data_IF_447009207925
#
_entry.id   IF_447009207925
#
_cell.length_a   1.000
_cell.length_b   1.000
_cell.length_c   1.000
_cell.angle_alpha   90.00
_cell.angle_beta   90.00
_cell.angle_gamma   90.00
#
_symmetry.space_group_name_H-M   'P 1'
#
loop_
_entity.id
_entity.type
_entity.pdbx_description
1 polymer ?
#
# COMPACT_ATOMS: atom_id res chain seq x y z
N UNK A 1 -25.03 -7.44 43.77
CA UNK A 1 -23.50 -7.91 43.91
C UNK A 1 -23.11 -8.82 42.08
N UNK A 2 -22.66 -8.60 41.31
CA UNK A 2 -22.82 -9.07 40.10
C UNK A 2 -21.49 -9.99 39.63
N UNK A 3 -21.94 -11.20 39.56
CA UNK A 3 -21.43 -12.15 39.02
C UNK A 3 -21.19 -12.18 37.33
N UNK A 4 -20.71 -12.09 36.77
CA UNK A 4 -20.47 -11.90 35.05
C UNK A 4 -20.15 -13.08 35.03
N UNK A 5 -20.89 -13.73 33.07
CA UNK A 5 -20.70 -14.99 33.05
C UNK A 5 -19.30 -14.42 31.77
N UNK A 6 -18.16 -15.87 31.96
CA UNK A 6 -17.20 -15.74 31.48
C UNK A 6 -17.72 -16.12 29.59
N UNK A 7 -17.42 -15.02 28.73
CA UNK A 7 -17.19 -15.00 27.42
C UNK A 7 -16.54 -15.49 26.80
N UNK A 8 -16.88 -17.26 25.88
CA UNK A 8 -16.10 -17.76 25.44
C UNK A 8 -15.17 -16.93 24.69
N UNK A 9 -13.62 -17.27 24.44
CA UNK A 9 -12.63 -16.50 23.77
C UNK A 9 -12.19 -17.06 22.79
N UNK A 10 -13.53 -17.83 21.67
CA UNK A 10 -12.80 -18.84 20.57
C UNK A 10 -13.97 -18.38 19.50
N UNK A 11 -14.28 -17.52 19.19
CA UNK A 11 -14.59 -16.90 17.54
C UNK A 11 -14.33 -16.35 16.97
N UNK A 12 -12.52 -15.79 16.42
CA UNK A 12 -12.24 -15.21 15.66
C UNK A 12 -11.34 -15.69 14.53
N UNK A 13 -10.94 -16.96 14.22
CA UNK A 13 -9.48 -16.89 13.22
C UNK A 13 -10.77 -17.49 12.11
N UNK A 14 -11.97 -17.43 11.66
CA UNK A 14 -12.13 -17.78 10.65
C UNK A 14 -12.38 -16.60 8.85
N UNK A 15 -11.98 -15.68 9.10
CA UNK A 15 -11.99 -14.71 7.85
C UNK A 15 -10.78 -14.44 6.99
N UNK A 16 -9.79 -15.19 7.53
CA UNK A 16 -8.35 -15.14 6.11
C UNK A 16 -8.58 -15.68 5.43
N UNK A 17 -9.65 -16.75 5.38
CA UNK A 17 -9.19 -17.86 4.36
C UNK A 17 -10.09 -17.53 3.36
N UNK A 18 -10.97 -16.66 3.53
CA UNK A 18 -11.80 -16.37 2.12
C UNK A 18 -11.50 -14.83 1.67
N UNK A 19 -9.89 -14.78 1.39
CA UNK A 19 -9.89 -14.21 0.20
C UNK A 19 -9.57 -14.92 -0.98
N UNK A 20 -10.02 -13.93 -2.25
CA UNK A 20 -9.86 -15.21 -3.35
C UNK A 20 -7.97 -15.23 -4.09
N UNK A 21 -7.60 -16.16 -4.01
CA UNK A 21 -6.17 -16.41 -4.26
C UNK A 21 -5.47 -15.22 -5.37
N UNK A 22 -4.17 -14.66 -5.10
CA UNK A 22 -3.74 -13.84 -5.80
C UNK A 22 -4.32 -13.77 -7.80
N UNK A 23 -4.00 -15.13 -7.78
CA UNK A 23 -4.15 -15.26 -9.15
C UNK A 23 -5.88 -15.13 -9.67
N UNK A 24 -6.93 -15.25 -8.71
CA UNK A 24 -8.31 -14.96 -8.89
C UNK A 24 -8.66 -13.01 -9.19
N UNK A 25 -7.32 -12.74 -8.43
CA UNK A 25 -7.54 -11.18 -8.09
C UNK A 25 -6.92 -10.56 -9.59
N UNK A 26 -5.94 -11.24 -9.69
CA UNK A 26 -5.12 -10.73 -11.26
C UNK A 26 -5.31 -12.45 -12.26
N UNK A 27 -5.95 -12.25 -13.06
CA UNK A 27 -6.43 -13.18 -13.30
C UNK A 27 -5.43 -13.70 -15.06
N UNK A 28 -4.21 -12.88 -15.04
CA UNK A 28 -3.06 -13.27 -15.84
C UNK A 28 -1.76 -13.24 -14.93
N UNK A 29 -1.23 -13.68 -13.88
CA UNK A 29 -0.28 -14.38 -13.50
C UNK A 29 0.81 -15.40 -14.25
N UNK A 30 0.83 -14.86 -15.57
CA UNK A 30 2.61 -15.13 -15.25
C UNK A 30 2.88 -14.76 -17.06
N UNK A 31 3.26 -13.55 -17.69
CA UNK A 31 4.10 -12.98 -18.49
C UNK A 31 5.21 -11.93 -17.98
N UNK A 32 5.29 -11.40 -16.70
CA UNK A 32 5.84 -10.59 -16.33
C UNK A 32 6.59 -10.61 -15.24
N UNK A 33 6.92 -12.12 -15.23
CA UNK A 33 8.65 -12.42 -14.18
C UNK A 33 9.65 -11.59 -14.68
N UNK A 34 9.33 -9.87 -14.67
CA UNK A 34 10.67 -9.61 -14.20
C UNK A 34 11.23 -9.64 -13.05
N UNK A 35 12.67 -10.36 -12.62
CA UNK A 35 13.39 -10.14 -11.61
C UNK A 35 13.72 -8.62 -11.67
N UNK A 36 12.61 -7.29 -11.55
CA UNK A 36 13.74 -6.30 -11.27
C UNK A 36 14.08 -5.70 -10.41
N UNK A 37 14.51 -6.68 -9.34
CA UNK A 37 16.01 -7.08 -8.84
C UNK A 37 16.97 -6.58 -9.89
N UNK A 38 16.99 -5.73 -10.86
CA UNK A 38 17.87 -4.99 -10.96
C UNK A 38 19.12 -4.90 -9.91
N UNK A 39 20.49 -5.76 -9.41
CA UNK A 39 21.14 -5.52 -8.30
C UNK A 39 22.08 -4.18 -8.47
N UNK A 40 20.65 -2.77 -8.64
CA UNK A 40 21.12 -2.00 -8.41
C UNK A 40 21.98 -0.90 -7.76
N UNK A 41 21.92 0.20 -7.21
CA UNK A 41 23.25 0.90 -6.68
C UNK A 41 22.11 1.67 -5.92
N UNK A 42 20.41 1.36 -6.20
CA UNK A 42 19.24 2.31 -5.70
C UNK A 42 18.54 1.45 -4.80
N UNK A 43 18.52 0.73 -3.56
CA UNK A 43 17.65 -0.49 -3.12
C UNK A 43 16.69 0.01 -3.05
N UNK A 44 16.32 1.26 -2.58
CA UNK A 44 14.77 1.50 -2.07
C UNK A 44 14.04 1.58 -3.98
N UNK A 45 14.71 1.80 -5.06
CA UNK A 45 14.05 2.03 -6.02
C UNK A 45 13.60 0.16 -6.79
N UNK A 46 14.39 -0.28 -6.15
CA UNK A 46 14.11 -1.94 -6.64
C UNK A 46 12.66 -2.32 -5.84
N UNK A 47 13.07 -2.25 -3.93
CA UNK A 47 12.07 -2.58 -3.72
C UNK A 47 10.49 -1.96 -3.99
N UNK A 48 10.67 -0.90 -4.29
CA UNK A 48 9.05 0.04 -4.75
C UNK A 48 8.97 -0.39 -5.88
N UNK A 49 9.77 -1.15 -7.20
CA UNK A 49 9.24 -1.45 -8.53
C UNK A 49 8.26 -1.79 -8.66
N UNK A 50 7.38 -2.91 -8.02
CA UNK A 50 6.04 -3.73 -7.91
C UNK A 50 4.95 -2.35 -7.77
N UNK A 51 4.93 -1.41 -7.31
CA UNK A 51 4.26 -0.61 -6.98
C UNK A 51 4.24 0.38 -8.00
N UNK A 52 5.21 0.68 -8.77
CA UNK A 52 5.34 1.75 -9.65
C UNK A 52 4.43 0.87 -10.68
N UNK A 53 4.89 -0.35 -10.93
CA UNK A 53 3.96 -0.78 -11.79
C UNK A 53 2.34 -0.88 -11.97
N UNK A 54 1.97 -1.23 -10.63
CA UNK A 54 0.69 -1.28 -9.98
C UNK A 54 -0.04 0.20 -10.44
N UNK A 55 0.87 1.19 -10.35
CA UNK A 55 0.37 2.56 -10.47
C UNK A 55 0.03 3.12 -11.82
N UNK A 56 1.56 2.34 -12.41
CA UNK A 56 0.77 2.74 -14.19
C UNK A 56 -0.12 1.94 -14.75
N UNK A 57 -0.65 0.89 -14.24
CA UNK A 57 -1.87 -0.11 -14.70
C UNK A 57 -3.14 1.01 -14.13
N UNK A 58 -2.86 1.53 -12.53
CA UNK A 58 -4.45 2.44 -12.60
C UNK A 58 -4.57 2.90 -13.16
N UNK A 59 -3.73 3.89 -13.80
CA UNK A 59 -4.17 5.05 -14.41
C UNK A 59 -4.93 4.61 -15.70
N UNK A 60 -4.74 3.56 -16.19
CA UNK A 60 -5.45 3.26 -17.62
C UNK A 60 -6.94 2.20 -17.18
N UNK A 61 -7.08 2.07 -16.22
CA UNK A 61 -8.09 1.09 -15.56
C UNK A 61 -9.43 2.05 -15.43
N UNK A 62 -10.29 1.34 -16.54
CA UNK A 62 -11.92 2.70 -16.41
C UNK A 62 -12.62 1.74 -15.75
N UNK A 63 -12.66 0.72 -14.87
CA UNK A 63 -13.37 0.17 -14.31
C UNK A 63 -12.45 -1.12 -13.19
N UNK A 64 -13.40 -0.85 -12.21
CA UNK A 64 -12.71 -1.95 -10.57
C UNK A 64 -13.68 -2.42 -9.72
N UNK A 65 -14.04 -3.41 -9.71
CA UNK A 65 -14.82 -3.92 -9.16
C UNK A 65 -14.31 -4.15 -7.46
N UNK A 66 -13.15 -4.78 -7.24
CA UNK A 66 -12.87 -4.97 -6.13
C UNK A 66 -11.96 -3.97 -5.25
N UNK A 67 -12.61 -2.69 -4.72
CA UNK A 67 -11.45 -1.85 -4.96
C UNK A 67 -10.79 -1.88 -3.14
N UNK A 68 -12.06 -2.13 -2.41
CA UNK A 68 -11.85 -2.82 -0.98
C UNK A 68 -10.33 -3.60 -0.91
N UNK A 69 -10.13 -5.02 -1.91
CA UNK A 69 -9.46 -5.41 -1.62
C UNK A 69 -8.32 -5.05 -2.24
N UNK A 70 -8.01 -4.41 -2.90
CA UNK A 70 -6.81 -3.76 -3.62
C UNK A 70 -6.33 -2.66 -2.95
N UNK A 71 -7.25 -1.75 -1.66
CA UNK A 71 -6.76 -1.32 -0.82
C UNK A 71 -5.85 -1.88 0.18
N UNK A 72 -6.17 -3.32 1.02
CA UNK A 72 -5.90 -3.86 1.31
C UNK A 72 -4.90 -4.61 1.19
N UNK A 73 -4.41 -5.26 -0.15
CA UNK A 73 -3.65 -5.90 -1.01
C UNK A 73 -2.39 -4.52 -0.97
N UNK A 74 -2.38 -2.95 -1.55
CA UNK A 74 -1.43 -2.42 -1.23
C UNK A 74 -0.81 -1.83 0.04
N UNK A 75 -1.80 -1.84 0.88
CA UNK A 75 -1.18 -1.26 2.49
C UNK A 75 -0.17 -2.60 2.68
N UNK A 76 -0.74 -4.05 2.47
CA UNK A 76 0.13 -4.94 2.55
C UNK A 76 1.61 -5.03 2.35
N UNK A 77 1.27 -5.04 0.89
CA UNK A 77 2.33 -4.34 0.27
C UNK A 77 3.61 -3.35 0.32
N UNK A 78 2.76 -2.02 1.00
CA UNK A 78 3.80 -1.29 1.46
C UNK A 78 4.30 -1.40 2.73
N UNK A 79 3.38 -2.04 3.57
CA UNK A 79 4.15 -2.60 4.93
C UNK A 79 5.62 -3.57 4.55
N UNK A 80 5.43 -4.67 3.42
CA UNK A 80 6.56 -5.47 3.32
C UNK A 80 7.19 -5.06 3.07
N UNK A 81 7.39 -3.73 2.03
CA UNK A 81 8.90 -3.09 1.40
C UNK A 81 9.02 -2.25 2.81
N UNK A 82 8.67 -1.64 3.34
CA UNK A 82 8.81 -0.67 4.66
C UNK A 82 9.46 -1.61 5.56
N UNK A 83 9.34 -3.09 5.52
CA UNK A 83 10.20 -4.20 6.09
C UNK A 83 11.69 -4.36 5.59
N UNK A 84 11.50 -4.91 4.10
CA UNK A 84 12.64 -4.74 3.66
C UNK A 84 13.61 -3.67 3.53
N UNK A 85 13.05 -2.29 3.42
CA UNK A 85 13.80 -1.23 3.75
C UNK A 85 14.70 -1.07 5.10
N UNK A 86 14.02 -1.77 5.99
CA UNK A 86 14.43 -1.71 7.61
C UNK A 86 16.00 -2.73 7.84
N UNK A 87 15.84 -3.23 6.67
CA UNK A 87 16.65 -4.35 6.51
C UNK A 87 17.91 -3.55 6.04
N UNK A 88 18.17 -2.61 5.16
CA UNK A 88 19.27 -1.77 5.00
C UNK A 88 19.74 -1.50 5.48
N UNK A 89 21.72 -1.19 5.62
CA UNK A 89 22.35 -0.95 6.29
C UNK A 89 22.57 0.61 6.86
N UNK A 90 21.48 1.14 5.88
CA UNK A 90 21.94 2.98 5.40
C UNK A 90 20.55 3.75 5.31
N UNK A 91 19.65 2.90 6.16
CA UNK A 91 17.81 3.41 6.14
C UNK A 91 17.60 3.47 7.79
N UNK A 92 17.83 5.05 7.91
CA UNK A 92 16.75 4.70 9.65
C UNK A 92 15.30 4.99 9.58
N UNK A 93 14.94 5.13 10.43
CA UNK A 93 13.33 5.44 10.90
C UNK A 93 12.37 6.53 10.03
N UNK A 94 13.28 7.78 9.96
CA UNK A 94 12.69 8.55 9.40
C UNK A 94 12.81 8.42 7.91
N UNK A 95 13.96 7.96 7.16
CA UNK A 95 13.64 7.65 6.04
C UNK A 95 12.89 6.44 5.35
N UNK A 96 12.17 5.39 6.49
CA UNK A 96 11.16 4.57 6.75
C UNK A 96 10.00 5.17 6.10
N UNK A 97 9.43 5.67 7.02
CA UNK A 97 8.22 7.18 7.19
C UNK A 97 8.42 7.74 6.14
N UNK A 98 9.50 8.06 5.36
CA UNK A 98 9.34 9.03 4.43
C UNK A 98 8.83 8.10 2.68
N UNK A 99 10.01 6.97 3.20
CA UNK A 99 9.31 6.27 1.96
C UNK A 99 7.74 5.63 1.49
N UNK A 100 6.95 5.07 2.80
CA UNK A 100 6.39 5.02 3.14
C UNK A 100 5.05 5.75 2.50
N UNK A 101 5.68 6.67 3.28
CA UNK A 101 4.40 8.18 2.90
C UNK A 101 4.62 8.74 1.50
N UNK A 102 5.69 8.61 0.67
CA UNK A 102 5.81 8.90 -0.82
C UNK A 102 5.13 8.06 -1.51
N UNK A 103 5.03 6.54 -1.14
CA UNK A 103 4.12 5.45 -1.75
C UNK A 103 2.49 5.86 -1.59
N UNK A 104 2.11 5.82 -0.60
CA UNK A 104 0.58 6.21 -0.12
C UNK A 104 0.33 7.13 -0.81
N UNK A 105 0.93 8.60 -1.05
CA UNK A 105 0.61 9.49 -2.24
C UNK A 105 0.56 9.28 -3.32
N UNK A 106 1.66 8.62 -4.04
CA UNK A 106 1.41 8.11 -5.50
C UNK A 106 0.43 7.02 -5.61
N UNK A 107 -0.07 6.48 -4.72
CA UNK A 107 -0.66 5.37 -5.07
C UNK A 107 -2.30 6.29 -5.05
N UNK A 108 -2.25 6.89 -3.32
CA UNK A 108 -3.58 7.42 -3.76
C UNK A 108 -4.12 8.18 -4.76
N UNK A 109 -2.67 8.86 -5.13
CA UNK A 109 -3.44 10.34 -6.60
C UNK A 109 -3.71 9.08 -7.51
N UNK A 110 -3.19 8.03 -7.79
CA UNK A 110 -3.31 7.02 -8.88
C UNK A 110 -4.56 6.38 -9.30
N UNK A 111 -4.94 5.96 -7.65
CA UNK A 111 -6.76 5.83 -7.84
C UNK A 111 -7.28 6.49 -7.84
N UNK A 112 -7.47 8.23 -7.12
CA UNK A 112 -8.22 9.08 -7.17
C UNK A 112 -8.16 9.57 -8.11
N UNK A 113 -7.30 9.69 -9.35
CA UNK A 113 -7.58 9.94 -10.96
C UNK A 113 -8.73 9.13 -11.57
N UNK A 114 -9.29 7.84 -11.07
CA UNK A 114 -10.19 7.27 -11.63
C UNK A 114 -11.53 7.78 -11.04
N UNK A 115 -12.27 6.98 -12.36
CA UNK A 115 -13.60 6.98 -11.62
C UNK A 115 -14.29 6.14 -10.56
N UNK A 116 -14.14 5.08 -10.74
CA UNK A 116 -13.81 4.31 -9.23
C UNK A 116 -13.44 4.47 -8.08
N UNK A 117 -12.13 4.82 -7.98
CA UNK A 117 -11.68 5.08 -7.07
C UNK A 117 -12.35 6.87 -6.25
N UNK A 118 -12.30 7.49 -6.79
CA UNK A 118 -13.26 8.45 -6.07
C UNK A 118 -14.84 8.07 -5.86
N UNK A 119 -15.29 7.44 -6.53
CA UNK A 119 -16.96 6.41 -5.74
C UNK A 119 -16.82 5.85 -4.80
N UNK A 120 -15.20 5.08 -4.68
CA UNK A 120 -15.46 3.96 -3.15
C UNK A 120 -14.83 4.92 -1.93
N UNK A 121 -14.95 3.86 -1.31
CA UNK A 121 -14.28 3.90 0.09
C UNK A 121 -12.59 4.61 0.73
N UNK A 122 -11.73 4.44 -0.73
CA UNK A 122 -10.67 4.90 -0.91
C UNK A 122 -10.79 6.58 -0.45
N UNK A 123 -11.65 6.78 -1.34
CA UNK A 123 -11.75 8.86 -1.02
C UNK A 123 -11.54 8.89 0.41
N UNK A 124 -12.15 8.14 1.32
CA UNK A 124 -13.04 8.25 2.46
C UNK A 124 -11.48 7.65 3.81
N UNK A 125 -10.75 6.72 3.53
CA UNK A 125 -9.92 6.02 4.17
C UNK A 125 -8.68 5.71 2.73
N UNK A 126 -8.25 6.45 2.73
CA UNK A 126 -6.65 6.34 1.90
C UNK A 126 -5.74 5.46 2.51
N UNK A 127 -5.03 4.97 1.61
CA UNK A 127 -3.57 4.79 2.53
C UNK A 127 -3.05 5.52 3.20
N UNK A 128 -2.46 6.91 2.42
CA UNK A 128 -2.00 7.94 3.99
C UNK A 128 -2.87 7.90 5.01
N UNK A 129 -4.23 8.37 4.91
CA UNK A 129 -4.83 7.82 5.85
C UNK A 129 -4.68 6.98 6.94
N UNK A 130 -4.92 5.33 6.27
CA UNK A 130 -4.76 4.73 6.99
C UNK A 130 -3.55 3.94 7.94
N UNK A 131 -2.36 4.69 7.25
CA UNK A 131 -1.08 4.46 7.18
C UNK A 131 -0.19 5.54 8.24
N UNK A 132 -0.19 6.86 7.83
CA UNK A 132 0.47 8.16 8.50
C UNK A 132 -0.66 8.83 9.09
N UNK A 133 -1.88 8.41 9.21
CA UNK A 133 -3.36 9.37 10.02
C UNK A 133 -3.31 10.82 9.63
N UNK A 134 -2.70 10.82 7.74
CA UNK A 134 -3.09 12.03 7.41
C UNK A 134 -4.23 11.98 5.90
N UNK A 135 -4.86 12.89 5.78
CA UNK A 135 -5.88 13.09 4.57
C UNK A 135 -4.97 13.70 3.59
N UNK A 136 -4.37 14.67 3.70
CA UNK A 136 -3.93 15.49 2.50
C UNK A 136 -3.01 15.99 2.43
N UNK A 137 -2.39 14.96 1.66
CA UNK A 137 -0.61 14.73 1.54
C UNK A 137 -0.14 15.80 1.04
N UNK A 138 -1.02 16.54 -0.13
CA UNK A 138 -0.06 17.48 -1.50
C UNK A 138 0.44 18.00 -0.64
N UNK A 139 0.34 19.56 0.07
CA UNK A 139 1.11 20.43 0.84
C UNK A 139 2.57 19.45 1.09
N UNK A 140 2.16 18.57 2.12
CA UNK A 140 3.49 17.85 3.27
C UNK A 140 4.59 17.45 1.83
N UNK A 141 3.99 16.72 1.08
CA UNK A 141 5.23 15.69 0.09
C UNK A 141 5.65 16.92 -0.32
N UNK A 142 5.68 18.22 -0.88
CA UNK A 142 6.49 18.99 -0.90
C UNK A 142 7.37 19.23 0.12
N UNK A 143 6.67 19.48 1.39
CA UNK A 143 7.85 19.95 2.35
C UNK A 143 8.77 18.94 2.74
N UNK A 144 8.40 17.45 2.57
CA UNK A 144 9.51 15.91 2.72
C UNK A 144 10.48 16.31 1.61
N UNK A 145 9.74 16.82 0.44
CA UNK A 145 10.88 16.83 -0.62
C UNK A 145 11.78 17.62 -0.43
N UNK A 146 11.45 18.99 0.22
CA UNK A 146 12.45 20.05 0.41
C UNK A 146 13.44 19.95 1.40
N UNK A 147 12.88 19.02 2.73
CA UNK A 147 14.34 18.24 3.37
C UNK A 147 15.07 16.81 2.90
N UNK A 148 14.68 16.19 2.01
CA UNK A 148 15.64 15.46 1.34
C UNK A 148 16.30 16.53 0.27
N UNK A 149 15.99 17.31 -0.24
CA UNK A 149 17.40 18.23 -1.42
C UNK A 149 17.98 18.96 -0.39
N UNK A 150 17.94 19.36 0.68
CA UNK A 150 18.67 20.26 1.21
C UNK A 150 19.89 19.15 2.17
#
# INVERSE_FOLDING_TARGET
MNNAPEKDFENTRADARAAPPLSELFPHVDALGFDTRSNTTFPLFDIASPLFGLVIRLEGTEHYDHVEQLHAHVKNMIHGMVEQVRQLEHCDEGDRVVFSYCLCCVVDEAVMTTSWGRDSSWKAQSLLSAIHQETWGGEKFFSVLERLLE
#
